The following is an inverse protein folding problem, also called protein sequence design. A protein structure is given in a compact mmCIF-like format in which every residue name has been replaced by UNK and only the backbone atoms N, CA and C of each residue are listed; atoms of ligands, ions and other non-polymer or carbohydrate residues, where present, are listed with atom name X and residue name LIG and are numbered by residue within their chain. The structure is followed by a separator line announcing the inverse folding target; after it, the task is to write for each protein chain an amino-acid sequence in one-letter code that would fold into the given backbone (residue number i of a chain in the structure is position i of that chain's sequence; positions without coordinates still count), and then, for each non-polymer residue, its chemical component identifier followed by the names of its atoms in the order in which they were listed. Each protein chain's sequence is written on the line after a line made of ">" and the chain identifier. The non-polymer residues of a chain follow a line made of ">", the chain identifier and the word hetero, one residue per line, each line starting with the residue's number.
data_IF_311288144536
#
_entry.id   IF_311288144536
#
_cell.length_a   1.000
_cell.length_b   1.000
_cell.length_c   1.000
_cell.angle_alpha   90.00
_cell.angle_beta   90.00
_cell.angle_gamma   90.00
#
_symmetry.space_group_name_H-M   'P 1'
#
loop_
_entity.id
_entity.type
_entity.pdbx_description
1 polymer ?
#
# COMPACT_ATOMS: atom_id res chain seq x y z
N UNK A 1 -30.15 -7.03 12.58
CA UNK A 1 -30.65 -6.37 11.65
C UNK A 1 -30.80 -5.07 11.67
N UNK A 2 -29.70 -4.15 11.25
CA UNK A 2 -29.71 -2.75 10.98
C UNK A 2 -30.51 -2.30 9.80
N UNK A 3 -31.64 -1.13 9.96
CA UNK A 3 -33.04 -1.00 8.96
C UNK A 3 -32.01 -0.11 7.75
N UNK A 4 -32.14 -0.15 6.82
CA UNK A 4 -31.65 -0.21 5.56
C UNK A 4 -32.28 1.41 4.69
N UNK A 5 -33.07 1.86 5.56
CA UNK A 5 -34.90 2.81 5.83
C UNK A 5 -33.69 4.33 5.83
N UNK A 6 -32.49 4.78 6.11
CA UNK A 6 -32.36 6.12 5.87
C UNK A 6 -31.49 6.77 4.45
N UNK A 7 -31.01 5.66 3.54
CA UNK A 7 -30.48 6.04 2.31
C UNK A 7 -31.57 6.84 1.66
N UNK A 8 -32.54 6.56 1.65
CA UNK A 8 -34.18 6.16 0.75
C UNK A 8 -34.83 7.90 0.35
N UNK A 9 -34.66 7.89 2.36
CA UNK A 9 -35.17 9.25 2.97
C UNK A 9 -34.80 10.47 2.11
N UNK A 10 -33.31 10.37 2.34
CA UNK A 10 -32.60 11.59 1.48
C UNK A 10 -32.38 11.56 -0.11
N UNK A 11 -32.48 10.78 -0.69
CA UNK A 11 -32.66 10.79 -1.84
C UNK A 11 -33.94 11.52 -2.60
N UNK A 12 -35.04 11.14 -1.89
CA UNK A 12 -36.50 11.49 -1.85
C UNK A 12 -36.52 13.23 -1.65
N UNK A 13 -36.09 14.15 -0.72
CA UNK A 13 -35.80 14.71 0.12
C UNK A 13 -35.04 15.77 -1.57
N UNK A 14 -34.20 15.18 -2.10
CA UNK A 14 -33.14 15.97 -2.93
C UNK A 14 -33.73 15.86 -4.27
N UNK A 15 -34.89 14.91 -4.58
CA UNK A 15 -36.28 15.06 -5.61
C UNK A 15 -36.98 16.32 -5.45
N UNK A 16 -37.38 16.17 -4.72
CA UNK A 16 -38.71 17.11 -4.09
C UNK A 16 -38.01 18.98 -4.38
N UNK A 17 -37.22 18.73 -4.04
CA UNK A 17 -36.00 20.23 -4.39
C UNK A 17 -35.62 20.34 -5.71
N UNK A 18 -35.57 19.31 -5.94
CA UNK A 18 -35.52 19.26 -7.63
C UNK A 18 -36.71 19.79 -9.01
N UNK A 19 -38.04 19.43 -8.62
CA UNK A 19 -38.80 19.96 -9.53
C UNK A 19 -39.30 21.20 -9.72
N UNK A 20 -39.22 21.82 -10.87
CA UNK A 20 -39.52 23.12 -11.32
C UNK A 20 -40.90 23.23 -10.97
N UNK A 21 -41.52 24.69 -10.15
CA UNK A 21 -42.54 25.18 -9.84
C UNK A 21 -42.80 26.65 -10.32
N UNK A 22 -43.27 27.03 -11.40
CA UNK A 22 -43.73 28.39 -12.13
C UNK A 22 -43.10 29.55 -11.84
N UNK A 23 -42.81 30.40 -12.08
CA UNK A 23 -42.39 31.69 -12.48
C UNK A 23 -41.84 32.80 -11.32
N UNK A 24 -40.58 32.74 -10.96
CA UNK A 24 -39.98 34.32 -11.17
C UNK A 24 -38.36 34.31 -11.06
N UNK A 25 -38.11 35.18 -12.00
CA UNK A 25 -36.51 35.27 -12.07
C UNK A 25 -35.84 35.45 -10.94
N UNK A 26 -35.60 36.02 -10.16
CA UNK A 26 -35.93 36.25 -8.62
C UNK A 26 -35.56 35.06 -7.85
N UNK A 27 -36.04 33.59 -7.80
CA UNK A 27 -36.23 32.43 -7.58
C UNK A 27 -35.43 31.30 -7.71
N UNK A 28 -35.03 31.73 -9.19
CA UNK A 28 -34.01 30.70 -9.50
C UNK A 28 -32.70 30.78 -9.34
N UNK A 29 -32.23 32.05 -9.35
CA UNK A 29 -30.57 32.71 -8.95
C UNK A 29 -30.85 31.88 -6.90
N UNK A 30 -31.65 32.01 -5.86
CA UNK A 30 -31.95 31.83 -5.13
C UNK A 30 -31.76 30.04 -4.80
N UNK A 31 -32.44 29.33 -5.68
CA UNK A 31 -32.26 27.96 -5.88
C UNK A 31 -30.79 27.23 -6.16
N UNK A 32 -30.46 28.42 -7.38
CA UNK A 32 -28.76 27.80 -7.83
C UNK A 32 -28.14 27.77 -6.45
N UNK A 33 -28.61 29.07 -5.78
CA UNK A 33 -27.34 29.28 -4.91
C UNK A 33 -27.62 28.06 -3.85
N UNK A 34 -28.72 27.71 -3.17
CA UNK A 34 -29.04 27.10 -2.18
C UNK A 34 -28.41 25.40 -2.42
N UNK A 35 -28.80 24.87 -3.90
CA UNK A 35 -28.49 23.90 -4.20
C UNK A 35 -27.06 23.70 -4.48
N UNK A 36 -25.94 24.61 -4.71
CA UNK A 36 -24.88 24.63 -4.46
C UNK A 36 -24.16 25.12 -3.18
N UNK A 37 -24.72 25.76 -2.18
CA UNK A 37 -24.23 25.40 -1.01
C UNK A 37 -25.05 23.86 -0.09
N UNK A 38 -25.96 23.37 -0.64
CA UNK A 38 -26.05 21.98 0.32
C UNK A 38 -25.28 21.18 -0.90
N UNK A 39 -24.89 20.94 -2.03
CA UNK A 39 -24.05 19.77 -2.35
C UNK A 39 -22.87 20.66 -1.55
N UNK A 40 -22.16 21.45 -1.45
CA UNK A 40 -20.86 22.10 -0.45
C UNK A 40 -21.28 21.44 0.47
N UNK A 41 -22.20 21.35 1.57
CA UNK A 41 -22.21 20.87 2.63
C UNK A 41 -22.12 19.89 2.85
N UNK A 42 -22.97 19.14 1.94
CA UNK A 42 -23.21 17.38 1.39
C UNK A 42 -21.77 16.80 1.34
N UNK A 43 -20.48 17.88 0.54
CA UNK A 43 -19.35 16.95 0.02
C UNK A 43 -18.55 17.13 1.59
N UNK A 44 -18.59 18.40 2.01
CA UNK A 44 -18.25 18.79 3.62
C UNK A 44 -18.59 17.61 4.66
N UNK A 45 -19.25 17.39 4.66
CA UNK A 45 -19.91 16.19 5.28
C UNK A 45 -19.58 14.54 5.21
N UNK A 46 -19.15 14.49 4.20
CA UNK A 46 -18.48 13.29 3.92
C UNK A 46 -17.11 13.30 3.74
N UNK A 47 -16.56 14.59 3.72
CA UNK A 47 -15.39 14.74 4.12
C UNK A 47 -14.73 14.85 5.63
N UNK A 48 -15.89 15.16 6.26
CA UNK A 48 -15.75 14.98 7.97
C UNK A 48 -16.23 13.67 8.75
N UNK A 49 -16.70 12.36 8.39
CA UNK A 49 -16.78 11.62 8.50
C UNK A 49 -15.50 10.22 8.46
N UNK A 50 -14.60 11.33 8.19
CA UNK A 50 -13.04 10.32 7.73
C UNK A 50 -12.06 10.89 8.38
N UNK A 51 -12.71 11.27 9.68
CA UNK A 51 -11.16 11.62 10.61
C UNK A 51 -12.23 11.74 11.88
N UNK A 52 -11.52 11.17 13.25
CA UNK A 52 -10.06 11.23 13.71
C UNK A 52 -9.59 10.27 14.47
N UNK A 53 -8.96 9.31 13.99
CA UNK A 53 -7.97 8.44 15.24
C UNK A 53 -6.98 9.70 15.17
N UNK A 54 -6.10 9.36 16.10
CA UNK A 54 -4.86 10.18 16.44
C UNK A 54 -3.63 10.16 15.12
N UNK A 55 -3.42 11.26 14.38
CA UNK A 55 -2.62 11.60 13.38
C UNK A 55 -0.90 12.01 13.93
N UNK A 56 0.03 11.53 13.44
CA UNK A 56 1.10 11.63 13.17
C UNK A 56 1.26 12.96 12.51
N UNK A 57 2.76 13.94 12.89
CA UNK A 57 2.55 14.80 12.03
C UNK A 57 3.15 15.11 10.81
N UNK A 58 3.37 13.36 10.18
CA UNK A 58 4.63 13.77 9.35
C UNK A 58 4.58 12.71 8.06
N UNK A 59 3.56 11.78 8.08
CA UNK A 59 3.36 10.49 7.23
C UNK A 59 2.20 10.60 7.00
N UNK A 60 1.66 10.01 5.87
CA UNK A 60 0.20 9.36 5.97
C UNK A 60 0.57 7.84 5.88
N UNK A 61 1.25 7.14 5.86
CA UNK A 61 1.86 6.00 5.91
C UNK A 61 2.48 5.47 6.50
N UNK A 62 2.35 3.99 6.90
CA UNK A 62 2.86 2.97 7.83
C UNK A 62 4.52 2.62 7.32
N UNK A 63 5.56 2.93 8.45
CA UNK A 63 6.88 2.43 8.01
C UNK A 63 7.27 0.51 7.48
N UNK A 64 8.38 0.55 7.64
CA UNK A 64 8.43 -0.45 6.78
C UNK A 64 8.10 -1.77 5.88
N UNK A 65 8.91 -2.17 4.40
CA UNK A 65 8.89 -3.00 4.13
C UNK A 65 9.98 -3.80 4.27
N UNK A 66 10.30 -4.83 5.14
CA UNK A 66 11.74 -5.74 5.07
C UNK A 66 12.00 -6.61 4.30
N UNK A 67 12.66 -6.75 3.68
CA UNK A 67 13.05 -7.83 2.48
C UNK A 67 14.17 -8.74 2.85
N UNK A 68 13.77 -9.67 3.15
CA UNK A 68 14.95 -10.98 3.78
C UNK A 68 14.65 -11.84 2.56
N UNK A 69 16.30 -11.85 1.82
CA UNK A 69 16.50 -12.97 0.65
C UNK A 69 17.57 -13.93 1.05
N UNK A 70 17.37 -15.20 0.57
CA UNK A 70 18.45 -15.79 0.55
C UNK A 70 18.70 -16.65 -0.51
N UNK A 71 20.19 -16.94 -1.00
CA UNK A 71 20.72 -17.15 -2.05
C UNK A 71 21.61 -18.62 -2.02
N UNK A 72 21.73 -19.60 -2.47
CA UNK A 72 22.85 -20.16 -3.05
C UNK A 72 23.89 -19.92 -3.59
N UNK A 73 24.04 -18.64 -4.33
CA UNK A 73 24.54 -17.89 -4.98
C UNK A 73 25.98 -17.42 -4.46
N UNK A 74 26.83 -17.14 -4.90
CA UNK A 74 28.01 -16.16 -4.12
C UNK A 74 28.31 -14.85 -5.35
N UNK A 75 27.44 -14.18 -4.32
CA UNK A 75 27.57 -12.67 -4.26
C UNK A 75 28.36 -11.71 -5.17
N UNK A 76 29.55 -12.19 -3.75
CA UNK A 76 30.81 -11.25 -3.10
C UNK A 76 30.46 -9.30 -3.48
N UNK A 77 31.72 -9.52 -4.31
CA UNK A 77 31.68 -7.82 -3.94
C UNK A 77 30.29 -7.16 -4.32
N UNK A 78 29.37 -7.76 -5.33
CA UNK A 78 28.14 -7.07 -5.69
C UNK A 78 27.35 -6.92 -4.82
N UNK A 79 27.36 -7.68 -3.58
CA UNK A 79 25.99 -7.66 -2.84
C UNK A 79 25.65 -6.64 -1.96
N UNK A 80 26.47 -5.76 -1.93
CA UNK A 80 26.24 -4.25 -1.36
C UNK A 80 25.35 -3.55 -2.19
N UNK A 81 26.07 -3.42 -3.65
CA UNK A 81 24.92 -2.50 -4.94
C UNK A 81 23.92 -3.35 -5.20
N UNK A 82 23.65 -4.59 -5.04
CA UNK A 82 22.35 -5.54 -5.34
C UNK A 82 21.32 -4.93 -4.14
N UNK A 83 21.75 -4.88 -2.75
CA UNK A 83 20.85 -4.62 -1.70
C UNK A 83 20.63 -3.14 -1.93
N UNK A 84 20.96 -2.42 -2.75
CA UNK A 84 20.88 -0.56 -2.76
C UNK A 84 19.85 -0.83 -3.94
N UNK A 85 19.88 -1.39 -5.03
CA UNK A 85 18.78 -1.96 -6.25
C UNK A 85 17.73 -2.08 -5.31
N UNK A 86 17.87 -3.05 -4.38
CA UNK A 86 16.61 -3.85 -4.36
C UNK A 86 15.37 -2.97 -3.28
N UNK A 87 16.78 -2.26 -2.40
CA UNK A 87 16.09 -1.07 -1.54
C UNK A 87 15.36 -0.26 -2.03
N UNK A 88 15.68 0.30 -3.32
CA UNK A 88 15.24 1.73 -4.23
C UNK A 88 14.32 1.04 -4.91
N UNK A 89 13.86 -0.49 -5.15
CA UNK A 89 12.85 -1.18 -5.85
C UNK A 89 11.45 -1.32 -4.91
N UNK A 90 12.11 -1.26 -3.62
CA UNK A 90 10.97 -1.96 -2.67
C UNK A 90 10.27 -0.59 -2.30
N UNK A 91 11.12 0.70 -2.18
CA UNK A 91 10.65 1.90 -1.88
C UNK A 91 9.78 2.57 -2.54
N UNK A 92 9.77 2.27 -4.51
CA UNK A 92 9.27 2.62 -5.11
C UNK A 92 7.75 1.92 -5.29
N UNK A 93 8.20 0.66 -5.35
CA UNK A 93 6.64 -0.19 -5.71
C UNK A 93 5.82 -0.16 -4.32
N UNK A 94 6.33 -0.06 -3.18
CA UNK A 94 5.28 0.36 -2.08
C UNK A 94 5.13 1.58 -1.65
N UNK A 95 5.12 2.66 -2.26
CA UNK A 95 5.13 4.00 -2.18
C UNK A 95 5.91 4.26 -0.91
N UNK A 96 6.86 3.84 -0.06
CA UNK A 96 7.13 4.43 1.40
C UNK A 96 8.71 5.10 1.07
N UNK A 97 8.85 5.73 2.32
CA UNK A 97 10.14 6.53 2.16
C UNK A 97 11.22 5.41 1.86
N UNK A 98 12.56 5.19 1.22
CA UNK A 98 13.30 4.39 1.38
C UNK A 98 14.26 4.18 2.74
N UNK A 99 13.96 5.55 3.38
CA UNK A 99 14.59 5.50 4.84
C UNK A 99 14.09 4.60 5.68
N UNK A 100 12.77 3.77 5.68
CA UNK A 100 11.83 3.12 6.55
C UNK A 100 12.26 1.82 5.86
N UNK A 101 12.70 1.20 4.42
CA UNK A 101 13.15 0.08 3.74
C UNK A 101 14.49 -0.83 4.33
N UNK A 102 14.08 -2.06 4.75
CA UNK A 102 15.57 -2.73 5.40
C UNK A 102 15.25 -3.74 4.26
N UNK A 103 16.71 -3.80 3.85
CA UNK A 103 16.98 -5.01 3.29
C UNK A 103 18.43 -6.51 3.86
N UNK A 104 17.73 -7.41 4.05
CA UNK A 104 18.76 -8.33 4.27
C UNK A 104 19.37 -9.64 3.13
N UNK A 105 20.57 -9.71 2.68
CA UNK A 105 20.64 -10.77 2.23
C UNK A 105 21.85 -12.19 2.71
N UNK A 106 21.18 -13.18 2.58
CA UNK A 106 22.13 -14.01 2.88
C UNK A 106 22.91 -15.19 2.03
N UNK A 107 23.70 -14.90 1.13
CA UNK A 107 24.00 -15.34 -0.11
C UNK A 107 25.35 -16.80 0.25
N UNK A 108 26.12 -17.89 -0.23
CA UNK A 108 26.46 -19.13 0.17
C UNK A 108 26.02 -20.05 0.52
N UNK A 109 24.23 -19.91 0.92
CA UNK A 109 23.20 -21.00 1.74
C UNK A 109 23.50 -22.23 1.45
N UNK A 110 23.24 -22.92 1.73
CA UNK A 110 23.04 -24.48 1.53
C UNK A 110 21.92 -24.25 1.55
N UNK A 111 21.18 -24.89 0.12
CA UNK A 111 19.66 -24.87 -0.13
C UNK A 111 19.60 -26.08 -1.28
N UNK A 112 18.15 -26.52 -1.66
CA UNK A 112 18.14 -27.46 -2.84
C UNK A 112 16.54 -26.13 -2.97
N UNK A 113 16.14 -26.51 -4.35
CA UNK A 113 14.60 -26.61 -5.16
C UNK A 113 14.11 -27.52 -5.76
N UNK A 114 13.29 -28.18 -5.60
CA UNK A 114 12.65 -29.24 -6.85
C UNK A 114 13.73 -29.90 -6.62
N UNK A 115 14.69 -30.03 -5.56
CA UNK A 115 15.71 -31.98 -5.48
C UNK A 115 17.02 -31.54 -5.98
N UNK A 116 17.25 -30.31 -6.66
CA UNK A 116 18.62 -29.43 -7.02
C UNK A 116 18.59 -28.63 -6.50
N UNK A 117 20.44 -28.39 -6.41
CA UNK A 117 20.91 -27.50 -5.67
C UNK A 117 21.50 -26.27 -6.43
N UNK A 118 21.00 -26.08 -7.87
CA UNK A 118 21.08 -25.04 -9.30
C UNK A 118 20.92 -23.90 -8.53
N UNK A 119 21.17 -22.74 -9.08
CA UNK A 119 21.14 -21.77 -8.23
C UNK A 119 19.78 -21.28 -7.97
N UNK A 120 19.58 -20.86 -6.85
CA UNK A 120 18.17 -20.70 -6.51
C UNK A 120 18.02 -19.61 -5.21
N UNK A 121 16.69 -18.61 -4.94
CA UNK A 121 16.83 -17.68 -4.31
C UNK A 121 15.22 -18.26 -3.27
N UNK A 122 15.10 -17.78 -1.83
CA UNK A 122 13.83 -18.12 -1.46
C UNK A 122 14.17 -16.19 -0.56
N UNK A 123 12.83 -15.90 -0.60
CA UNK A 123 12.55 -14.26 0.67
C UNK A 123 10.99 -14.54 0.70
N UNK A 124 11.19 -13.57 2.04
CA UNK A 124 10.24 -12.66 2.02
C UNK A 124 10.35 -11.26 2.54
N UNK A 125 8.84 -10.90 2.50
CA UNK A 125 8.67 -9.30 2.18
C UNK A 125 7.61 -9.30 3.40
N UNK A 126 8.33 -8.32 4.44
CA UNK A 126 7.71 -8.15 5.64
C UNK A 126 6.96 -6.58 5.45
N UNK A 127 5.67 -6.21 5.21
CA UNK A 127 5.34 -4.49 5.20
C UNK A 127 4.12 -4.34 5.70
N UNK A 128 4.00 -3.35 6.92
CA UNK A 128 2.42 -2.55 7.06
C UNK A 128 1.75 -2.07 5.99
N UNK A 129 0.56 -3.12 5.26
CA UNK A 129 0.18 -2.60 4.62
C UNK A 129 0.89 -2.26 2.70
N UNK A 130 0.64 -2.45 1.70
CA UNK A 130 0.69 -1.99 0.79
C UNK A 130 1.63 -3.98 -0.29
N UNK A 131 0.92 -4.64 0.49
CA UNK A 131 0.91 -5.82 0.30
C UNK A 131 -0.35 -6.29 -0.45
N UNK A 132 0.03 -6.21 -2.24
CA UNK A 132 -1.16 -6.46 -3.17
C UNK A 132 -0.91 -7.56 -4.04
N UNK A 133 -1.31 -7.75 -4.85
CA UNK A 133 -0.90 -8.72 -6.13
C UNK A 133 -0.80 -7.70 -7.12
N UNK A 134 -0.78 -6.64 -7.53
CA UNK A 134 0.36 -5.56 -8.24
C UNK A 134 1.28 -5.42 -7.63
N UNK A 135 1.46 -5.08 -6.71
CA UNK A 135 2.44 -4.77 -6.08
C UNK A 135 3.60 -5.61 -5.64
N UNK A 136 3.56 -6.65 -5.27
CA UNK A 136 3.79 -8.48 -5.23
C UNK A 136 4.21 -8.85 -6.40
N UNK A 137 3.98 -8.34 -7.41
CA UNK A 137 3.65 -9.36 -8.80
C UNK A 137 5.14 -8.40 -9.46
N UNK A 138 5.06 -6.80 -9.26
CA UNK A 138 6.43 -5.82 -9.17
C UNK A 138 7.26 -6.01 -8.59
N UNK A 139 7.35 -6.02 -7.11
CA UNK A 139 8.55 -6.71 -6.21
C UNK A 139 9.00 -8.23 -6.59
N UNK A 140 8.03 -9.45 -6.92
CA UNK A 140 8.91 -10.24 -7.50
C UNK A 140 9.77 -10.12 -8.73
N UNK A 141 9.12 -9.55 -9.92
CA UNK A 141 9.72 -9.24 -10.97
C UNK A 141 10.92 -8.16 -11.22
N UNK A 142 11.05 -7.47 -10.68
CA UNK A 142 12.25 -6.59 -10.13
C UNK A 142 13.67 -7.65 -9.51
N UNK A 143 12.92 -8.17 -8.43
CA UNK A 143 13.60 -9.32 -7.49
C UNK A 143 14.53 -10.54 -8.68
N UNK A 144 13.64 -10.55 -9.49
CA UNK A 144 14.17 -11.87 -10.54
C UNK A 144 14.82 -10.74 -11.47
N UNK A 145 14.85 -9.96 -11.94
CA UNK A 145 15.56 -9.51 -12.73
C UNK A 145 16.94 -9.04 -12.09
N UNK A 146 17.22 -9.11 -10.80
CA UNK A 146 18.42 -8.60 -10.72
C UNK A 146 19.11 -9.32 -9.95
N UNK A 147 18.90 -10.75 -9.71
CA UNK A 147 19.01 -12.11 -9.83
C UNK A 147 19.49 -13.26 -10.82
N UNK A 148 18.72 -12.87 -11.67
CA UNK A 148 18.90 -13.23 -13.16
C UNK A 148 20.61 -12.95 -13.50
N UNK A 149 20.95 -11.71 -13.56
CA UNK A 149 22.05 -11.35 -14.03
C UNK A 149 23.58 -12.54 -13.11
N UNK A 150 23.17 -12.95 -11.88
CA UNK A 150 23.75 -13.96 -11.36
C UNK A 150 23.52 -15.09 -11.61
N UNK A 151 22.68 -15.73 -12.24
CA UNK A 151 22.45 -16.68 -12.85
C UNK A 151 21.11 -17.94 -12.23
N UNK A 152 20.08 -16.62 -11.42
CA UNK A 152 19.40 -17.79 -10.17
C UNK A 152 18.00 -17.71 -11.60
N UNK A 153 17.80 -18.44 -12.03
CA UNK A 153 16.67 -18.90 -13.00
C UNK A 153 15.33 -18.22 -12.33
N UNK A 154 14.09 -18.04 -13.08
CA UNK A 154 13.05 -16.88 -12.59
C UNK A 154 12.09 -17.78 -12.10
N UNK A 155 12.58 -19.33 -12.86
CA UNK A 155 11.48 -20.62 -12.10
C UNK A 155 11.49 -20.74 -10.69
N UNK A 156 12.67 -20.63 -10.15
CA UNK A 156 13.62 -21.19 -8.98
C UNK A 156 13.49 -19.67 -7.78
N UNK A 157 12.89 -19.11 -7.94
CA UNK A 157 12.51 -17.87 -7.13
C UNK A 157 11.33 -17.76 -6.68
N UNK A 158 11.11 -17.99 -4.86
CA UNK A 158 9.95 -17.59 -4.19
C UNK A 158 10.15 -16.56 -3.29
N UNK A 159 9.27 -15.54 -3.20
CA UNK A 159 9.43 -14.78 -2.52
C UNK A 159 7.48 -14.76 -1.57
N UNK A 160 7.84 -15.06 -0.56
CA UNK A 160 6.28 -15.12 0.35
C UNK A 160 6.01 -13.54 0.84
N UNK A 161 5.05 -12.59 0.93
CA UNK A 161 4.53 -11.65 1.46
C UNK A 161 3.68 -11.46 2.09
N UNK A 162 4.10 -10.83 2.87
CA UNK A 162 3.44 -10.84 4.80
C UNK A 162 2.75 -9.47 4.96
N UNK A 163 1.89 -9.05 5.16
CA UNK A 163 1.02 -8.05 5.18
C UNK A 163 1.01 -7.57 6.78
N UNK A 164 1.75 -6.98 7.41
CA UNK A 164 1.93 -7.06 9.29
C UNK A 164 1.33 -6.02 10.20
N UNK A 165 0.82 -6.46 10.93
CA UNK A 165 -0.14 -5.09 11.84
C UNK A 165 0.75 -4.50 12.65
N UNK A 166 0.69 -3.22 12.55
CA UNK A 166 1.08 -2.01 12.79
C UNK A 166 2.18 -2.27 14.50
N UNK A 167 1.06 -2.72 15.44
CA UNK A 167 1.46 -3.00 16.94
C UNK A 167 2.58 -4.63 16.51
N UNK A 168 2.84 -5.00 15.94
CA UNK A 168 3.76 -6.44 15.49
C UNK A 168 5.22 -6.12 15.01
N UNK A 169 5.20 -4.70 14.93
CA UNK A 169 6.35 -4.50 14.55
C UNK A 169 7.17 -3.84 15.28
N UNK A 170 8.14 -3.86 16.11
CA UNK A 170 9.10 -2.95 17.25
C UNK A 170 10.18 -2.15 16.21
N UNK A 171 9.72 -0.76 16.66
CA UNK A 171 11.00 0.33 16.19
C UNK A 171 10.94 1.04 17.19
N UNK A 172 12.57 1.86 17.39
CA UNK A 172 12.40 3.18 18.31
C UNK A 172 12.18 3.05 19.52
N UNK A 173 12.23 1.93 20.13
CA UNK A 173 12.12 1.31 21.88
C UNK A 173 10.66 1.31 21.83
N UNK A 174 9.69 1.13 20.54
CA UNK A 174 7.78 1.14 20.82
C UNK A 174 7.89 0.09 19.28
N UNK A 175 6.34 0.14 19.43
CA UNK A 175 6.25 -0.31 18.24
C UNK A 175 5.51 0.90 17.47
N UNK A 176 5.22 0.68 15.96
CA UNK A 176 4.37 0.95 14.83
C UNK A 176 3.11 1.71 15.35
N UNK A 177 2.37 1.00 16.58
CA UNK A 177 1.09 1.30 17.09
C UNK A 177 0.91 2.69 18.03
N UNK A 178 2.72 2.56 18.65
CA UNK A 178 2.58 3.53 19.75
C UNK A 178 3.46 2.47 21.03
#
# INVERSE_FOLDING_TARGET
>A
MRSATAPILLIALIIALLAPSSSSFSYQATRQYRLKSLVVVMSATEQQQQQQQPHHPHCDLPGDPSLFLTTNVDLGENKGAIMKELSSLVATVTRKPEAYVAICITDNASMVFGGSDAPLALGCLYSIGAITMANNGKIQCGVTDVLEKYGVAQDRIYINFFDVPRECIGWNRATFAG
#
